data_IF_188618895987
#
_entry.id   IF_188618895987
#
_cell.length_a   1.000
_cell.length_b   1.000
_cell.length_c   1.000
_cell.angle_alpha   90.00
_cell.angle_beta   90.00
_cell.angle_gamma   90.00
#
_symmetry.space_group_name_H-M   'P 1'
#
loop_
_entity.id
_entity.type
_entity.pdbx_description
1 polymer ?
#
# COMPACT_ATOMS: atom_id res chain seq x y z
N UNK A 1 9.31 25.70 6.40
CA UNK A 1 8.98 23.87 6.40
C UNK A 1 10.30 22.95 6.06
N UNK A 2 10.81 23.44 5.30
CA UNK A 2 12.53 22.24 4.97
C UNK A 2 13.32 22.52 5.99
N UNK A 3 13.77 23.27 6.72
CA UNK A 3 14.86 23.29 7.29
C UNK A 3 14.48 22.43 8.33
N UNK A 4 13.03 22.10 9.14
CA UNK A 4 12.91 21.19 10.08
C UNK A 4 13.11 19.60 9.57
N UNK A 5 12.91 19.75 8.20
CA UNK A 5 13.44 18.10 7.32
C UNK A 5 14.81 17.59 7.61
N UNK A 6 15.77 18.92 7.64
CA UNK A 6 17.10 18.71 7.37
C UNK A 6 17.61 18.18 9.02
N UNK A 7 16.80 18.53 9.90
CA UNK A 7 17.07 18.40 11.10
C UNK A 7 16.75 17.20 11.94
N UNK A 8 15.35 17.07 11.63
CA UNK A 8 14.89 15.50 11.92
C UNK A 8 14.93 14.13 11.80
N UNK A 9 14.97 12.95 12.42
CA UNK A 9 14.86 12.16 11.77
C UNK A 9 14.08 11.24 10.86
N UNK A 10 13.22 11.82 10.54
CA UNK A 10 11.91 12.04 9.80
C UNK A 10 11.20 12.76 10.37
N UNK A 11 9.42 12.22 9.15
CA UNK A 11 8.74 13.04 9.06
C UNK A 11 7.22 12.29 9.46
N UNK A 12 6.20 12.76 9.84
CA UNK A 12 4.52 12.59 9.01
C UNK A 12 3.91 13.63 8.59
N UNK A 13 3.67 13.33 7.22
CA UNK A 13 2.73 14.55 6.59
C UNK A 13 1.42 14.09 6.95
N UNK A 14 0.45 15.17 7.40
CA UNK A 14 -1.00 15.31 7.36
C UNK A 14 -1.79 15.44 6.21
N UNK A 15 -2.20 14.75 5.46
CA UNK A 15 -2.91 15.42 3.77
C UNK A 15 -4.05 15.94 4.15
N UNK A 16 -4.68 17.10 3.37
CA UNK A 16 -5.97 17.49 3.27
C UNK A 16 -6.92 15.83 2.29
N UNK A 17 -6.41 15.94 1.31
CA UNK A 17 -6.98 14.78 0.27
C UNK A 17 -7.22 13.95 1.34
N UNK A 18 -6.66 13.09 2.12
CA UNK A 18 -7.00 11.40 2.79
C UNK A 18 -7.67 12.60 3.77
N UNK A 19 -7.81 13.58 4.66
CA UNK A 19 -8.94 13.91 5.64
C UNK A 19 -10.05 14.41 5.18
N UNK A 20 -10.10 14.28 3.65
CA UNK A 20 -11.13 14.94 3.00
C UNK A 20 -12.69 13.50 2.65
N UNK A 21 -11.84 12.57 2.78
CA UNK A 21 -11.93 11.24 2.66
C UNK A 21 -12.54 10.40 3.45
N UNK A 22 -12.38 11.35 4.99
CA UNK A 22 -12.48 10.48 6.48
C UNK A 22 -11.90 9.86 6.84
N UNK A 23 -10.29 9.96 6.13
CA UNK A 23 -9.37 9.08 6.59
C UNK A 23 -8.56 9.33 8.02
N UNK A 24 -8.80 8.96 9.11
CA UNK A 24 -8.19 9.58 10.12
C UNK A 24 -7.41 8.56 10.77
N UNK A 25 -6.09 8.43 11.15
CA UNK A 25 -5.25 9.69 10.95
C UNK A 25 -4.90 10.04 9.78
N UNK A 26 -4.80 11.22 9.73
CA UNK A 26 -4.69 11.51 7.76
C UNK A 26 -3.39 11.35 7.19
N UNK A 27 -3.25 10.76 7.75
CA UNK A 27 -1.55 10.34 7.02
C UNK A 27 -1.10 10.13 6.44
N UNK A 28 -0.35 10.85 5.08
CA UNK A 28 0.48 10.52 3.76
C UNK A 28 1.55 9.61 3.88
N UNK A 29 1.15 8.07 4.02
CA UNK A 29 1.93 7.09 4.41
C UNK A 29 3.42 7.39 2.98
N UNK A 30 3.39 7.68 1.89
CA UNK A 30 4.25 7.92 1.08
C UNK A 30 5.03 9.26 1.16
N UNK A 31 4.27 10.25 1.49
CA UNK A 31 5.32 11.52 2.15
C UNK A 31 5.81 11.86 3.30
N UNK A 32 5.75 10.58 4.19
CA UNK A 32 6.20 10.10 5.09
C UNK A 32 7.39 9.79 5.52
N UNK A 33 8.31 9.54 6.30
CA UNK A 33 9.34 8.78 6.35
C UNK A 33 10.09 8.91 7.95
N UNK A 34 10.80 7.54 8.17
CA UNK A 34 11.24 7.51 9.41
C UNK A 34 13.06 6.57 8.90
N UNK A 35 13.53 7.73 9.25
CA UNK A 35 15.64 7.53 8.70
C UNK A 35 15.83 6.08 9.79
N UNK A 36 15.55 5.84 10.90
CA UNK A 36 16.00 4.71 11.80
C UNK A 36 15.27 3.90 11.59
N UNK A 37 13.74 3.93 10.69
CA UNK A 37 12.83 2.56 10.43
C UNK A 37 13.85 1.31 10.07
N UNK A 38 14.64 1.33 9.60
CA UNK A 38 15.48 0.31 8.68
C UNK A 38 16.42 -0.63 10.07
N UNK A 39 16.80 0.35 10.78
CA UNK A 39 17.75 -0.48 12.32
C UNK A 39 16.78 -0.99 13.10
N UNK A 40 15.59 -0.76 13.33
CA UNK A 40 14.62 -0.93 14.43
C UNK A 40 13.39 -1.56 14.22
N UNK A 41 13.33 -2.09 12.76
CA UNK A 41 12.56 -3.33 12.14
C UNK A 41 13.57 -4.37 11.31
N UNK A 42 12.49 -5.77 11.63
CA UNK A 42 13.20 -6.79 11.03
C UNK A 42 13.01 -7.09 9.72
N UNK A 43 13.52 -8.26 9.06
CA UNK A 43 13.69 -7.88 7.18
C UNK A 43 12.19 -8.41 6.85
N UNK A 44 11.20 -8.51 7.62
CA UNK A 44 10.41 -9.28 7.13
C UNK A 44 9.12 -7.94 7.26
N UNK A 45 9.34 -6.83 8.31
CA UNK A 45 8.52 -5.97 8.30
C UNK A 45 8.99 -4.90 7.65
N UNK A 46 10.53 -5.18 7.10
CA UNK A 46 10.84 -4.12 5.99
C UNK A 46 10.16 -4.36 4.81
N UNK A 47 9.93 -5.89 4.01
CA UNK A 47 9.43 -6.57 3.17
C UNK A 47 8.64 -6.02 2.72
N UNK A 48 7.34 -6.23 4.07
CA UNK A 48 6.12 -6.05 4.63
C UNK A 48 5.41 -4.16 3.83
N UNK A 49 6.43 -3.53 4.41
CA UNK A 49 6.22 -2.15 4.43
C UNK A 49 6.31 -1.65 2.88
N UNK A 50 7.75 -1.77 2.50
CA UNK A 50 7.64 -1.79 0.81
C UNK A 50 6.75 -2.18 -0.08
N UNK A 51 6.02 -3.15 0.52
CA UNK A 51 5.08 -4.18 -0.56
C UNK A 51 3.95 -3.11 -0.68
N UNK A 52 3.49 -2.91 0.48
CA UNK A 52 2.04 -2.29 1.03
C UNK A 52 2.53 -0.82 0.27
N UNK A 53 4.12 -0.11 0.68
CA UNK A 53 3.83 1.37 0.08
C UNK A 53 4.15 0.71 -1.83
N UNK A 54 4.15 0.42 -2.16
CA UNK A 54 4.53 0.16 -3.71
C UNK A 54 2.73 0.08 -3.81
N UNK A 55 1.78 -0.48 -3.12
CA UNK A 55 0.26 -0.96 -3.73
C UNK A 55 -0.62 0.31 -3.68
N UNK A 56 0.14 1.19 -2.72
CA UNK A 56 -0.27 2.54 -2.21
C UNK A 56 -0.18 3.47 -3.33
N UNK A 57 1.26 3.32 -3.69
CA UNK A 57 1.49 4.41 -4.65
C UNK A 57 0.65 3.72 -6.34
N UNK A 58 0.83 2.39 -6.36
CA UNK A 58 0.09 2.06 -7.45
C UNK A 58 -1.21 2.54 -7.99
N UNK A 59 -2.16 2.05 -6.60
CA UNK A 59 -3.37 2.23 -6.47
C UNK A 59 -3.49 4.30 -6.87
N UNK A 60 -2.77 5.36 -6.11
CA UNK A 60 -2.86 6.52 -6.16
C UNK A 60 -2.17 6.34 -7.67
N UNK A 61 -1.64 6.09 -8.32
CA UNK A 61 -1.40 6.33 -10.02
C UNK A 61 -3.05 5.93 -11.04
N UNK A 62 -3.40 5.16 -10.34
CA UNK A 62 -4.80 4.57 -11.24
C UNK A 62 -5.96 4.80 -10.31
N UNK A 63 -6.32 5.67 -9.27
CA UNK A 63 -7.33 6.41 -8.37
C UNK A 63 -8.15 7.17 -9.61
N UNK A 64 -7.51 8.25 -10.59
CA UNK A 64 -8.22 8.85 -11.27
C UNK A 64 -8.54 8.41 -12.34
N UNK A 65 -7.93 6.92 -12.92
CA UNK A 65 -8.59 6.55 -13.82
C UNK A 65 -9.81 5.35 -13.56
N UNK A 66 -9.80 5.24 -11.99
CA UNK A 66 -10.98 4.53 -11.32
C UNK A 66 -11.90 4.79 -11.49
N UNK A 67 -12.15 6.43 -11.10
CA UNK A 67 -12.77 7.71 -11.14
C UNK A 67 -14.22 7.96 -12.39
N UNK A 68 -13.07 8.06 -13.40
CA UNK A 68 -13.57 7.96 -14.31
C UNK A 68 -13.94 6.44 -14.89
N UNK A 69 -14.12 5.40 -14.72
CA UNK A 69 -14.10 4.02 -15.26
C UNK A 69 -13.63 3.77 -16.20
N UNK A 70 -12.25 4.37 -16.58
CA UNK A 70 -11.52 4.24 -17.96
C UNK A 70 -10.18 2.79 -17.64
N UNK A 71 -10.33 2.64 -15.99
CA UNK A 71 -9.27 1.17 -16.13
C UNK A 71 -9.75 0.00 -16.59
N UNK A 72 -8.69 -0.27 -17.52
CA UNK A 72 -8.88 -2.34 -17.84
C UNK A 72 -8.29 -3.33 -16.85
N UNK A 73 -9.14 -3.95 -16.10
CA UNK A 73 -8.62 -5.17 -15.21
C UNK A 73 -7.89 -6.22 -15.58
N UNK A 74 -7.18 -6.69 -15.42
CA UNK A 74 -6.11 -7.74 -15.77
C UNK A 74 -4.71 -7.50 -16.54
N UNK A 75 -4.57 -5.94 -16.94
CA UNK A 75 -3.55 -5.22 -17.62
C UNK A 75 -2.36 -5.60 -16.63
N UNK A 76 -2.61 -5.22 -15.33
CA UNK A 76 -1.24 -4.97 -14.79
C UNK A 76 -2.09 -5.79 -13.24
N UNK A 77 -1.01 -6.77 -13.38
CA UNK A 77 -1.12 -7.25 -11.97
C UNK A 77 -1.32 -7.15 -10.51
N UNK A 78 -0.02 -5.87 -10.93
CA UNK A 78 0.12 -4.83 -9.36
C UNK A 78 -1.13 -4.16 -9.10
N UNK A 79 -1.83 -3.50 -9.92
CA UNK A 79 -2.41 -2.59 -10.18
C UNK A 79 -3.73 -3.31 -9.89
N UNK A 80 -4.25 -4.47 -10.01
CA UNK A 80 -5.22 -4.87 -9.53
C UNK A 80 -5.01 -5.36 -8.38
N UNK A 81 -3.69 -5.91 -8.03
CA UNK A 81 -3.89 -6.45 -6.62
C UNK A 81 -3.76 -5.06 -5.75
N UNK A 82 -3.42 -3.59 -6.03
CA UNK A 82 -3.62 -2.69 -5.43
C UNK A 82 -5.17 -2.05 -4.95
N UNK A 83 -6.26 -2.23 -6.52
CA UNK A 83 -7.43 -1.95 -6.80
C UNK A 83 -7.81 -3.18 -5.26
N UNK A 84 -7.46 -4.10 -5.65
CA UNK A 84 -8.33 -5.16 -4.39
C UNK A 84 -7.77 -4.85 -2.49
N UNK A 85 -6.46 -4.45 -2.51
CA UNK A 85 -5.96 -4.89 -1.43
C UNK A 85 -6.14 -3.03 -0.71
N UNK A 86 -6.54 -2.36 -1.77
CA UNK A 86 -6.65 -0.82 -0.40
C UNK A 86 -7.59 -0.48 -0.05
N UNK A 87 -8.88 -1.25 0.67
CA UNK A 87 -9.42 -1.21 1.54
C UNK A 87 -9.24 -1.96 3.01
N UNK A 88 -8.86 -3.11 2.62
CA UNK A 88 -7.93 -3.64 3.99
C UNK A 88 -6.29 -2.75 4.35
N UNK A 89 -5.84 -2.15 3.58
CA UNK A 89 -5.12 -1.07 3.79
C UNK A 89 -5.38 -0.24 4.54
N UNK A 90 -6.34 0.53 3.94
CA UNK A 90 -6.89 1.90 4.60
C UNK A 90 -7.97 1.92 6.28
N UNK A 91 -7.90 0.18 6.64
CA UNK A 91 -8.02 -0.08 7.81
C UNK A 91 -7.23 -0.53 8.51
N UNK A 92 -5.95 -0.82 8.17
CA UNK A 92 -4.89 -0.57 9.18
C UNK A 92 -4.26 0.26 9.13
N UNK A 93 -4.31 1.35 8.12
CA UNK A 93 -4.05 2.54 8.74
C UNK A 93 -4.55 3.64 9.37
N UNK A 94 -6.24 3.33 9.29
CA UNK A 94 -6.95 4.23 10.02
C UNK A 94 -7.38 3.58 11.39
N UNK A 95 -7.47 4.64 12.67
CA UNK A 95 -7.54 4.51 14.04
C UNK A 95 -8.33 5.14 14.76
N UNK A 96 -9.03 4.35 15.40
CA UNK A 96 -9.97 5.78 16.24
C UNK A 96 -9.25 6.56 17.47
N UNK A 97 -9.91 7.83 17.48
CA UNK A 97 -9.18 8.38 18.84
C UNK A 97 -9.00 7.90 20.32
N UNK A 98 -9.99 6.84 20.15
CA UNK A 98 -10.20 6.27 21.36
C UNK A 98 -9.31 4.89 21.51
N UNK A 99 -9.06 4.81 20.44
CA UNK A 99 -8.40 2.79 20.37
C UNK A 99 -7.19 3.13 20.27
N UNK A 100 -6.11 2.01 20.93
CA UNK A 100 -4.80 2.16 21.50
C UNK A 100 -4.53 1.15 19.99
N UNK A 101 -2.93 0.93 19.67
CA UNK A 101 -2.69 0.66 18.94
C UNK A 101 -1.98 -0.51 19.66
N UNK A 102 -1.76 -1.73 19.27
CA UNK A 102 -0.84 -2.81 19.64
C UNK A 102 0.02 -3.27 18.57
N UNK A 103 1.37 -2.95 19.08
CA UNK A 103 2.50 -3.17 17.90
C UNK A 103 2.41 -4.61 17.55
N UNK A 104 2.31 -5.53 18.04
CA UNK A 104 2.37 -7.06 17.39
C UNK A 104 1.24 -7.47 16.32
N UNK A 105 -0.16 -6.82 16.86
CA UNK A 105 -1.21 -6.62 16.21
C UNK A 105 -0.91 -6.33 14.79
N UNK A 106 -0.51 -4.93 14.50
CA UNK A 106 -0.46 -4.25 13.61
C UNK A 106 0.64 -4.62 12.85
N UNK A 107 1.57 -5.49 13.42
CA UNK A 107 2.88 -5.81 12.68
C UNK A 107 2.32 -7.07 12.34
N UNK A 108 1.64 -7.89 12.72
CA UNK A 108 1.12 -9.12 12.07
C UNK A 108 -0.21 -8.95 11.72
N UNK A 109 -0.86 -8.22 11.19
CA UNK A 109 -1.81 -7.24 9.95
C UNK A 109 -0.90 -7.44 9.09
N UNK A 110 0.10 -6.38 9.12
CA UNK A 110 0.94 -5.88 7.91
C UNK A 110 1.46 -7.02 6.99
N UNK A 111 2.20 -8.03 7.79
CA UNK A 111 2.69 -8.87 7.32
C UNK A 111 1.76 -9.89 6.69
N UNK A 112 0.77 -10.23 7.36
CA UNK A 112 -0.33 -10.63 6.37
C UNK A 112 -0.84 -10.49 5.34
N UNK A 113 -1.08 -8.68 5.18
CA UNK A 113 -1.44 -8.21 4.06
C UNK A 113 -0.44 -8.18 2.83
N UNK A 114 0.72 -8.19 3.26
CA UNK A 114 1.69 -8.22 2.74
C UNK A 114 2.00 -9.39 1.40
N UNK A 115 1.69 -10.52 2.44
CA UNK A 115 2.25 -11.54 2.04
C UNK A 115 0.43 -12.33 0.73
N UNK A 116 -0.29 -11.92 1.08
CA UNK A 116 -1.74 -11.80 0.54
C UNK A 116 -1.49 -11.06 -0.72
N UNK A 117 -0.82 -9.99 -0.97
CA UNK A 117 -0.80 -9.49 -2.27
C UNK A 117 0.51 -10.21 -2.78
N UNK A 118 1.54 -10.44 -2.64
CA UNK A 118 2.57 -11.38 -3.15
C UNK A 118 1.75 -12.31 -3.17
N UNK A 119 0.83 -13.38 -3.12
CA UNK A 119 0.36 -14.46 -3.79
C UNK A 119 -0.73 -14.17 -4.68
N UNK A 120 -1.58 -13.06 -4.61
CA UNK A 120 -2.77 -12.08 -5.52
C UNK A 120 -1.59 -11.88 -6.89
N UNK A 121 -0.49 -11.20 -6.83
CA UNK A 121 0.20 -10.58 -8.30
C UNK A 121 0.89 -11.94 -8.43
N UNK A 122 1.43 -13.15 -8.40
CA UNK A 122 2.20 -14.25 -8.33
C UNK A 122 0.93 -14.88 -9.30
N UNK A 123 -0.47 -15.42 -8.75
CA UNK A 123 -1.43 -16.14 -9.32
C UNK A 123 -2.08 -15.30 -10.50
N UNK A 124 -1.69 -14.39 -10.68
CA UNK A 124 -2.48 -13.49 -11.49
C UNK A 124 -1.11 -13.39 -12.63
N UNK A 125 0.00 -13.02 -12.53
CA UNK A 125 1.32 -13.26 -13.73
C UNK A 125 1.31 -14.19 -14.00
N UNK A 126 0.47 -15.59 -13.55
CA UNK A 126 0.68 -17.35 -14.11
C UNK A 126 -0.53 -17.03 -15.26
N UNK A 127 -1.60 -16.70 -14.66
CA UNK A 127 -2.84 -16.61 -15.25
C UNK A 127 -2.75 -16.06 -16.61
N UNK A 128 -2.12 -14.74 -16.74
CA UNK A 128 -1.71 -13.88 -17.86
C UNK A 128 -1.07 -14.58 -18.73
N UNK A 129 0.27 -15.44 -17.79
CA UNK A 129 1.02 -16.41 -19.13
C UNK A 129 0.09 -17.91 -19.56
N UNK A 130 0.00 -18.63 -19.10
CA UNK A 130 -1.16 -19.44 -19.59
C UNK A 130 -1.63 -18.68 -20.61
N UNK A 131 -2.89 -17.58 -20.88
CA UNK A 131 -3.36 -17.10 -21.84
C UNK A 131 -3.13 -16.70 -22.68
N UNK A 132 -1.58 -15.81 -22.79
CA UNK A 132 -0.56 -15.71 -23.89
C UNK A 132 -0.49 -16.97 -24.76
N UNK A 133 0.27 -18.07 -23.49
CA UNK A 133 0.77 -19.30 -24.10
C UNK A 133 -0.77 -20.19 -25.12
N UNK A 134 -1.39 -19.82 -24.56
CA UNK A 134 -3.10 -20.09 -25.45
C UNK A 134 -3.57 -20.52 -26.67
N UNK A 135 -2.96 -18.48 -27.02
CA UNK A 135 -3.89 -17.63 -27.98
C UNK A 135 -2.39 -18.09 -29.11
N UNK A 136 -1.42 -18.40 -28.64
CA UNK A 136 -0.10 -18.58 -29.25
C UNK A 136 -0.18 -20.09 -30.49
N UNK A 137 -0.72 -20.63 -29.80
CA UNK A 137 -1.49 -21.96 -30.29
C UNK A 137 -1.89 -21.97 -30.90
N UNK A 138 -3.25 -21.14 -31.23
CA UNK A 138 -4.36 -21.16 -31.96
C UNK A 138 -3.70 -20.28 -33.51
#
# INVERSE_FOLDING_TARGET
>A
ADAARGILDGHIILSRKIAHKGHFPAIDVLDSVSRVSGDVSDNAQIAARLQLTKLIAEYREIDDLLQIGAYAPGSNPVADTAIDLIDPIHELLQQSTNEKGNFEQSKSLMLKLALQSNEMIQQRKVLAGAQRQQAQQQ
#
